data_IF_790316133919
#
_entry.id   IF_790316133919
#
_cell.length_a   1.000
_cell.length_b   1.000
_cell.length_c   1.000
_cell.angle_alpha   90.00
_cell.angle_beta   90.00
_cell.angle_gamma   90.00
#
_symmetry.space_group_name_H-M   'P 1'
#
loop_
_entity.id
_entity.type
_entity.pdbx_description
1 polymer ?
#
# COMPACT_ATOMS: atom_id res chain seq x y z
N UNK A 1 12.53 -6.74 -42.13
CA UNK A 1 12.14 -5.38 -41.57
C UNK A 1 10.52 -5.62 -41.11
N UNK A 2 10.23 -5.75 -39.82
CA UNK A 2 9.18 -5.39 -39.15
C UNK A 2 8.21 -3.92 -39.79
N UNK A 3 7.16 -4.23 -40.33
CA UNK A 3 6.44 -3.45 -40.91
C UNK A 3 5.05 -3.63 -39.99
N UNK A 4 4.32 -3.32 -39.22
CA UNK A 4 3.25 -3.27 -38.59
C UNK A 4 1.76 -3.16 -39.22
N UNK A 5 0.93 -3.58 -39.12
CA UNK A 5 -0.67 -3.12 -39.38
C UNK A 5 -1.06 -2.56 -37.81
N UNK A 6 -1.59 -1.40 -37.94
CA UNK A 6 -1.92 -0.98 -37.19
C UNK A 6 -3.34 -1.38 -36.39
N UNK A 7 -3.31 -1.46 -35.10
CA UNK A 7 -4.36 -1.38 -34.82
C UNK A 7 -5.66 -0.93 -35.01
N UNK A 8 -6.52 -0.64 -35.42
CA UNK A 8 -8.17 0.09 -35.59
C UNK A 8 -8.37 0.84 -34.26
N UNK A 9 -8.73 1.89 -34.38
CA UNK A 9 -9.35 2.89 -33.31
C UNK A 9 -9.22 3.92 -33.57
N UNK A 10 -10.22 5.18 -32.64
CA UNK A 10 -10.35 6.66 -32.31
C UNK A 10 -8.97 6.81 -31.75
N UNK A 11 -8.20 6.41 -31.37
CA UNK A 11 -6.39 7.39 -30.83
C UNK A 11 -5.34 7.84 -31.46
N UNK A 12 -4.31 8.39 -31.03
CA UNK A 12 -3.59 8.89 -31.41
C UNK A 12 -2.52 7.85 -32.07
N UNK A 13 -2.07 8.23 -32.97
CA UNK A 13 -1.51 7.09 -33.79
C UNK A 13 0.09 6.42 -32.95
N UNK A 14 0.48 6.84 -31.97
CA UNK A 14 1.68 6.69 -32.01
C UNK A 14 1.20 5.76 -30.25
N UNK A 15 0.11 5.73 -29.84
CA UNK A 15 -0.19 4.88 -28.64
C UNK A 15 -1.08 3.43 -29.54
N UNK A 16 -1.60 3.25 -31.12
CA UNK A 16 -2.04 2.86 -31.71
C UNK A 16 -0.99 1.61 -32.37
N UNK A 17 0.61 2.78 -32.50
CA UNK A 17 1.80 1.53 -33.26
C UNK A 17 2.18 1.39 -31.43
N UNK A 18 2.06 1.62 -30.17
CA UNK A 18 2.56 0.86 -29.35
C UNK A 18 1.32 -0.39 -28.92
N UNK A 19 0.27 -0.01 -29.23
CA UNK A 19 -0.55 -1.36 -28.58
C UNK A 19 -0.20 -2.55 -29.83
N UNK A 20 0.03 -2.25 -31.23
CA UNK A 20 0.43 -3.28 -31.87
C UNK A 20 1.74 -3.30 -31.61
N UNK A 21 3.11 -3.07 -31.51
CA UNK A 21 4.04 -3.36 -30.95
C UNK A 21 4.19 -4.42 -29.73
N UNK A 22 3.36 -3.98 -28.87
CA UNK A 22 3.09 -4.80 -27.38
C UNK A 22 2.50 -6.11 -28.02
N UNK A 23 1.85 -6.36 -29.18
CA UNK A 23 0.54 -7.42 -29.27
C UNK A 23 1.43 -8.04 -30.26
N UNK A 24 2.57 -7.73 -31.31
CA UNK A 24 3.22 -8.38 -31.82
C UNK A 24 4.49 -8.87 -31.19
N UNK A 25 5.37 -8.45 -29.84
CA UNK A 25 5.78 -8.80 -28.82
C UNK A 25 5.28 -10.09 -28.63
N UNK A 26 4.24 -9.74 -27.95
CA UNK A 26 3.36 -10.54 -27.53
C UNK A 26 2.93 -12.21 -27.76
N UNK A 27 2.39 -12.05 -28.92
CA UNK A 27 2.08 -13.11 -30.22
C UNK A 27 3.45 -13.78 -30.96
N UNK A 28 5.04 -13.54 -30.16
CA UNK A 28 5.95 -14.13 -30.99
C UNK A 28 6.26 -13.72 -32.50
N UNK A 29 5.83 -12.75 -32.71
CA UNK A 29 5.85 -11.80 -34.34
C UNK A 29 7.14 -10.87 -34.37
N UNK A 30 7.42 -10.56 -33.62
CA UNK A 30 9.00 -10.18 -32.87
C UNK A 30 9.50 -11.10 -32.09
N UNK A 31 10.86 -11.82 -32.42
CA UNK A 31 11.20 -12.41 -31.44
C UNK A 31 12.40 -11.37 -30.61
N UNK A 32 12.85 -12.32 -29.47
CA UNK A 32 13.69 -11.42 -28.34
C UNK A 32 15.11 -11.31 -29.52
N UNK A 33 15.70 -10.40 -28.76
CA UNK A 33 16.91 -10.04 -29.37
C UNK A 33 16.64 -9.28 -31.00
N UNK A 34 15.29 -9.26 -31.21
CA UNK A 34 15.23 -8.46 -32.80
C UNK A 34 15.46 -7.54 -32.77
N UNK A 35 15.94 -6.93 -33.76
CA UNK A 35 16.35 -5.25 -33.91
C UNK A 35 14.86 -4.53 -34.82
N UNK A 36 14.57 -3.82 -33.54
CA UNK A 36 13.56 -2.82 -34.59
C UNK A 36 14.01 -1.97 -36.03
N UNK A 37 13.09 -1.32 -36.32
CA UNK A 37 13.52 -0.68 -37.54
C UNK A 37 14.08 0.93 -37.03
N UNK A 38 14.42 1.52 -37.47
CA UNK A 38 15.08 3.08 -36.89
C UNK A 38 13.80 4.06 -37.42
N UNK A 39 14.10 4.79 -36.63
CA UNK A 39 12.68 5.63 -36.12
C UNK A 39 12.20 6.22 -37.90
N UNK A 40 13.17 6.73 -38.67
CA UNK A 40 13.01 6.77 -39.75
C UNK A 40 12.86 5.73 -41.03
N UNK A 41 13.18 4.76 -41.46
CA UNK A 41 12.80 3.86 -41.63
C UNK A 41 11.22 3.41 -41.54
N UNK A 42 10.54 3.19 -40.02
CA UNK A 42 9.74 3.01 -39.76
C UNK A 42 8.07 4.17 -40.02
N UNK A 43 8.88 5.50 -39.76
CA UNK A 43 7.66 6.55 -40.27
C UNK A 43 8.43 6.10 -41.84
N UNK A 44 8.69 6.41 -42.77
CA UNK A 44 8.52 6.26 -44.24
C UNK A 44 7.71 5.05 -44.17
N UNK A 45 7.54 3.93 -44.14
CA UNK A 45 6.96 2.46 -44.22
C UNK A 45 5.53 2.75 -44.09
N UNK A 46 5.15 3.93 -42.77
CA UNK A 46 4.09 4.23 -42.08
C UNK A 46 3.50 5.58 -42.60
N UNK A 47 3.99 6.65 -43.64
CA UNK A 47 4.04 7.15 -44.03
C UNK A 47 3.38 8.05 -42.89
N UNK A 48 4.35 8.56 -41.49
CA UNK A 48 4.16 8.77 -40.27
C UNK A 48 5.04 10.16 -40.18
N UNK A 49 5.28 11.07 -38.77
CA UNK A 49 6.57 11.34 -38.79
C UNK A 49 7.49 10.72 -37.45
N UNK A 50 8.96 10.81 -37.71
CA UNK A 50 9.44 10.28 -36.95
C UNK A 50 9.21 10.22 -35.67
N UNK A 51 8.89 11.59 -35.05
CA UNK A 51 8.71 11.66 -33.82
C UNK A 51 7.49 11.22 -33.20
N UNK A 52 6.35 10.72 -34.42
CA UNK A 52 5.49 9.80 -33.89
C UNK A 52 5.78 8.23 -33.21
N UNK A 53 6.65 7.31 -34.47
CA UNK A 53 7.70 6.48 -33.63
C UNK A 53 8.21 6.59 -32.52
N UNK A 54 8.91 7.84 -32.12
CA UNK A 54 9.76 7.38 -31.57
C UNK A 54 8.89 8.04 -29.69
N UNK A 55 7.99 8.28 -29.94
CA UNK A 55 6.85 8.25 -28.91
C UNK A 55 6.34 7.44 -28.66
N UNK A 56 6.28 6.18 -29.56
CA UNK A 56 5.77 5.00 -29.54
C UNK A 56 6.57 3.87 -28.98
N UNK A 57 8.05 4.12 -29.36
CA UNK A 57 9.22 3.39 -28.73
C UNK A 57 9.60 3.68 -27.50
N UNK A 58 9.21 4.88 -26.85
CA UNK A 58 9.53 5.07 -25.53
C UNK A 58 8.42 5.19 -24.68
N UNK A 59 7.21 4.84 -25.33
CA UNK A 59 5.83 4.18 -24.74
C UNK A 59 6.70 2.31 -24.29
N UNK A 60 6.95 1.81 -25.40
CA UNK A 60 6.94 0.52 -24.63
C UNK A 60 8.39 0.24 -24.22
N UNK A 61 9.49 0.86 -24.19
CA UNK A 61 10.66 1.02 -23.86
C UNK A 61 10.88 1.11 -22.06
N UNK A 62 9.45 2.00 -21.82
CA UNK A 62 8.93 2.34 -20.53
C UNK A 62 8.74 1.22 -19.63
N UNK A 63 7.45 0.25 -20.65
CA UNK A 63 7.31 -1.01 -20.23
C UNK A 63 7.78 -2.36 -20.10
N UNK A 64 9.79 -2.23 -20.62
CA UNK A 64 11.11 -3.17 -20.33
C UNK A 64 10.43 -4.31 -21.57
N UNK A 65 9.72 -3.42 -22.52
CA UNK A 65 9.87 -4.73 -24.12
C UNK A 65 10.50 -4.20 -25.04
N UNK A 66 11.26 -3.12 -24.70
CA UNK A 66 12.58 -3.07 -25.85
C UNK A 66 13.40 -2.17 -25.12
N UNK A 67 14.79 -2.28 -25.58
CA UNK A 67 15.73 -2.01 -25.28
C UNK A 67 16.81 -0.78 -26.36
N UNK A 68 17.17 0.39 -26.10
CA UNK A 68 18.42 1.23 -26.52
C UNK A 68 19.47 0.66 -26.49
N UNK A 69 20.15 0.43 -27.36
CA UNK A 69 21.74 0.28 -27.70
C UNK A 69 21.96 1.67 -28.53
N UNK A 70 22.69 2.43 -27.51
CA UNK A 70 23.46 3.54 -28.23
C UNK A 70 24.63 3.15 -29.44
N UNK A 71 23.77 3.96 -31.19
CA UNK A 71 24.87 3.51 -32.15
C UNK A 71 24.45 1.99 -32.30
N UNK A 72 23.71 1.44 -31.88
CA UNK A 72 22.85 -0.15 -32.08
C UNK A 72 22.18 -0.58 -32.73
N UNK A 73 21.01 0.73 -32.19
CA UNK A 73 19.67 0.48 -32.21
C UNK A 73 18.48 0.20 -31.52
N UNK A 74 17.49 -0.19 -31.39
CA UNK A 74 16.41 -0.66 -30.34
C UNK A 74 16.10 -1.78 -31.02
N UNK A 75 16.01 -2.72 -29.94
CA UNK A 75 15.85 -4.30 -29.54
C UNK A 75 14.98 -4.79 -28.66
N UNK A 76 14.30 -6.19 -29.43
CA UNK A 76 13.29 -6.53 -28.67
C UNK A 76 13.59 -7.04 -27.09
N UNK A 77 13.95 -6.91 -25.86
CA UNK A 77 14.08 -7.37 -24.84
C UNK A 77 13.65 -8.96 -24.45
N UNK A 78 14.74 -9.62 -24.28
CA UNK A 78 14.36 -10.77 -23.64
C UNK A 78 13.82 -11.53 -23.38
N UNK A 79 12.14 -11.51 -23.41
CA UNK A 79 11.61 -12.17 -22.08
C UNK A 79 11.50 -13.53 -22.03
N UNK A 80 12.62 -14.25 -20.94
CA UNK A 80 13.18 -15.74 -20.86
C UNK A 80 11.21 -16.01 -20.36
N UNK A 81 10.58 -16.49 -21.07
CA UNK A 81 9.57 -17.67 -20.10
C UNK A 81 10.05 -18.65 -19.91
N UNK A 82 10.49 -19.16 -18.76
CA UNK A 82 11.09 -20.72 -18.69
C UNK A 82 10.17 -21.68 -19.55
N UNK A 83 10.78 -22.65 -20.22
CA UNK A 83 9.65 -23.40 -20.96
C UNK A 83 9.26 -24.36 -19.34
N UNK A 84 8.07 -25.04 -20.25
CA UNK A 84 7.24 -25.90 -19.02
C UNK A 84 8.18 -26.94 -18.53
N UNK A 85 8.43 -26.94 -17.68
CA UNK A 85 9.21 -27.95 -16.76
C UNK A 85 10.49 -27.82 -16.39
N UNK A 86 11.50 -26.46 -17.38
CA UNK A 86 12.29 -26.41 -16.67
C UNK A 86 12.74 -25.95 -15.16
N UNK A 87 13.74 -26.69 -14.79
CA UNK A 87 14.07 -26.28 -12.86
C UNK A 87 14.10 -24.74 -13.17
N UNK A 88 13.63 -23.96 -12.15
CA UNK A 88 13.29 -22.65 -11.90
C UNK A 88 15.01 -22.13 -11.85
N UNK A 89 14.87 -21.24 -13.02
CA UNK A 89 16.35 -20.31 -13.00
C UNK A 89 16.55 -19.45 -11.37
N UNK A 90 17.68 -19.75 -11.34
CA UNK A 90 17.90 -19.34 -9.70
C UNK A 90 17.39 -17.87 -9.36
N UNK A 91 16.23 -18.09 -8.47
CA UNK A 91 15.54 -17.18 -8.78
C UNK A 91 16.19 -15.58 -8.86
N UNK A 92 15.89 -14.92 -9.61
CA UNK A 92 16.05 -13.44 -9.90
C UNK A 92 15.84 -12.61 -8.49
N UNK A 93 17.33 -12.27 -8.36
CA UNK A 93 17.88 -11.61 -6.90
C UNK A 93 16.22 -10.47 -6.56
N UNK A 94 15.52 -10.30 -7.52
CA UNK A 94 15.01 -8.86 -7.37
C UNK A 94 13.85 -9.11 -6.28
N UNK A 95 13.49 -7.57 -5.66
CA UNK A 95 12.87 -7.43 -4.41
C UNK A 95 11.27 -6.46 -4.65
N UNK A 96 10.21 -7.02 -3.98
CA UNK A 96 9.33 -5.81 -4.19
C UNK A 96 9.52 -5.19 -2.77
N UNK A 97 10.17 -3.90 -2.47
CA UNK A 97 10.00 -3.13 -1.57
C UNK A 97 9.11 -1.83 -1.69
N UNK A 98 7.71 -1.97 -2.08
CA UNK A 98 7.36 -0.82 -2.75
C UNK A 98 5.57 -0.94 -2.07
N UNK A 99 5.39 -2.15 -1.59
CA UNK A 99 3.96 -3.21 -1.16
C UNK A 99 4.89 -3.46 0.82
N UNK A 100 3.79 -2.27 1.72
CA UNK A 100 4.29 -2.55 2.59
C UNK A 100 3.30 -4.06 3.30
N UNK A 101 3.56 -5.19 3.40
CA UNK A 101 2.88 -6.80 3.61
C UNK A 101 3.96 -7.38 4.80
N UNK A 102 3.00 -8.07 5.07
CA UNK A 102 3.77 -9.34 6.40
C UNK A 102 4.16 -10.31 5.55
N UNK A 103 5.92 -10.69 6.53
CA UNK A 103 6.71 -11.80 5.76
C UNK A 103 5.60 -13.24 5.33
N UNK A 104 6.23 -13.34 4.19
CA UNK A 104 4.86 -14.72 3.74
C UNK A 104 5.48 -15.82 3.95
N UNK A 105 7.03 -16.20 4.43
CA UNK A 105 7.53 -17.46 4.71
C UNK A 105 6.60 -17.59 6.28
N UNK A 106 6.43 -16.44 7.34
CA UNK A 106 6.06 -17.02 8.65
C UNK A 106 4.56 -17.72 8.24
N UNK A 107 3.80 -17.06 7.23
CA UNK A 107 2.30 -17.18 7.04
C UNK A 107 2.02 -18.54 6.47
N UNK A 108 3.00 -19.14 5.88
CA UNK A 108 2.33 -20.09 4.67
C UNK A 108 1.48 -21.32 5.61
N UNK A 109 2.83 -21.84 6.66
CA UNK A 109 2.33 -23.23 7.46
C UNK A 109 1.31 -22.48 8.63
N UNK A 110 1.14 -21.47 9.19
CA UNK A 110 -0.16 -20.68 9.78
C UNK A 110 -1.42 -20.96 9.16
N UNK A 111 -1.44 -20.57 7.78
CA UNK A 111 -2.50 -20.54 7.05
C UNK A 111 -3.08 -21.99 6.79
N UNK A 112 -2.05 -22.50 6.16
CA UNK A 112 -2.41 -24.28 5.90
C UNK A 112 -3.15 -24.82 6.98
N UNK A 113 -2.16 -24.70 8.25
CA UNK A 113 -2.66 -25.68 9.55
C UNK A 113 -4.43 -25.15 9.77
N UNK A 114 -4.67 -23.40 9.78
CA UNK A 114 -5.88 -22.81 9.84
C UNK A 114 -7.16 -23.28 8.95
N UNK A 115 -6.86 -22.94 7.56
CA UNK A 115 -7.39 -23.65 6.59
C UNK A 115 -7.84 -25.25 7.01
N UNK A 116 -6.99 -26.37 7.41
CA UNK A 116 -7.22 -27.71 7.96
C UNK A 116 -8.09 -27.59 8.80
N UNK A 117 -8.24 -27.16 9.83
CA UNK A 117 -9.34 -26.91 10.80
C UNK A 117 -10.45 -26.70 10.99
N UNK A 118 -10.53 -25.23 9.73
CA UNK A 118 -11.16 -24.85 9.26
C UNK A 118 -12.55 -25.60 8.01
N UNK A 119 -12.09 -26.36 7.61
CA UNK A 119 -12.33 -27.39 6.68
C UNK A 119 -12.80 -28.62 7.42
N UNK A 120 -12.40 -28.92 8.67
CA UNK A 120 -13.15 -29.32 9.34
C UNK A 120 -13.93 -29.40 10.58
N UNK A 121 -14.13 -27.97 10.22
CA UNK A 121 -15.32 -27.76 11.55
C UNK A 121 -16.59 -27.86 11.36
N UNK A 122 -17.54 -28.64 11.99
CA UNK A 122 -18.85 -29.11 12.31
C UNK A 122 -19.86 -28.22 12.12
N UNK A 123 -19.01 -26.56 11.65
CA UNK A 123 -19.97 -25.33 11.61
C UNK A 123 -19.64 -24.90 10.01
N UNK A 124 -18.91 -25.85 9.31
CA UNK A 124 -18.82 -25.28 7.80
C UNK A 124 -20.05 -25.16 6.80
N UNK A 125 -21.13 -26.24 7.50
CA UNK A 125 -22.15 -26.06 6.57
C UNK A 125 -22.90 -24.46 6.88
N UNK A 126 -23.11 -24.03 7.75
CA UNK A 126 -23.32 -22.31 8.41
C UNK A 126 -22.71 -21.19 7.86
N UNK A 127 -21.66 -21.74 7.07
CA UNK A 127 -21.02 -20.62 6.26
C UNK A 127 -21.13 -20.67 4.99
N UNK A 128 -21.61 -21.79 4.74
CA UNK A 128 -22.32 -21.60 3.08
C UNK A 128 -22.98 -20.67 2.53
N UNK A 129 -24.24 -20.11 3.38
CA UNK A 129 -24.91 -19.07 3.04
C UNK A 129 -25.03 -17.97 3.25
N UNK A 130 -25.42 -16.89 2.70
CA UNK A 130 -25.85 -15.24 3.09
C UNK A 130 -26.00 -15.23 4.52
N UNK A 131 -25.22 -14.25 4.85
CA UNK A 131 -25.76 -13.78 6.13
C UNK A 131 -25.68 -12.11 6.00
N UNK A 132 -26.81 -11.55 5.47
CA UNK A 132 -26.99 -10.65 5.18
C UNK A 132 -26.97 -9.07 6.05
N UNK A 133 -27.09 -9.85 7.29
CA UNK A 133 -26.97 -8.65 8.78
C UNK A 133 -25.26 -8.62 9.22
N UNK A 134 -24.31 -9.36 8.20
CA UNK A 134 -22.91 -8.87 8.18
C UNK A 134 -22.11 -10.35 9.03
N UNK A 135 -22.76 -10.64 10.43
CA UNK A 135 -22.09 -11.35 11.05
C UNK A 135 -22.33 -12.09 12.44
N UNK A 136 -22.07 -13.28 12.19
CA UNK A 136 -22.73 -14.05 13.84
C UNK A 136 -22.41 -13.37 14.96
N UNK A 137 -22.89 -13.47 16.01
CA UNK A 137 -22.46 -12.71 17.25
C UNK A 137 -20.82 -13.20 17.80
N UNK A 138 -20.55 -14.20 17.23
CA UNK A 138 -19.19 -15.02 17.73
C UNK A 138 -18.13 -14.17 16.73
N UNK A 139 -18.94 -14.05 15.27
CA UNK A 139 -17.42 -12.97 14.95
C UNK A 139 -17.39 -11.37 15.51
N UNK A 140 -18.27 -10.95 16.22
CA UNK A 140 -18.26 -9.51 16.12
C UNK A 140 -17.36 -9.48 18.00
N UNK A 141 -17.94 -11.00 18.78
CA UNK A 141 -17.05 -10.88 19.94
C UNK A 141 -15.88 -11.40 19.29
N UNK A 142 -15.38 -12.19 18.66
CA UNK A 142 -13.70 -12.20 18.36
C UNK A 142 -13.39 -10.69 17.80
N UNK A 143 -14.26 -9.97 17.07
CA UNK A 143 -13.58 -8.37 16.64
C UNK A 143 -13.40 -7.71 17.97
N UNK A 144 -14.10 -7.78 18.80
CA UNK A 144 -13.74 -6.95 20.41
C UNK A 144 -12.63 -7.43 20.86
N UNK A 145 -12.60 -8.58 21.26
CA UNK A 145 -11.58 -9.12 21.44
C UNK A 145 -10.55 -8.66 21.04
N UNK A 146 -10.47 -8.73 19.68
CA UNK A 146 -8.97 -8.10 18.98
C UNK A 146 -8.77 -6.69 19.46
N UNK A 147 -9.82 -5.94 19.33
CA UNK A 147 -9.78 -4.29 19.29
C UNK A 147 -9.56 -3.87 20.93
N UNK A 148 -10.01 -4.86 22.09
CA UNK A 148 -9.43 -4.85 23.24
C UNK A 148 -7.97 -4.87 23.71
N UNK A 149 -7.15 -6.27 22.77
CA UNK A 149 -5.63 -6.23 22.86
C UNK A 149 -5.17 -5.60 22.37
N UNK A 150 -5.33 -4.53 21.46
CA UNK A 150 -5.20 -2.89 21.01
C UNK A 150 -5.68 -1.87 21.68
N UNK A 151 -5.79 -2.04 22.88
CA UNK A 151 -6.08 -1.26 23.87
C UNK A 151 -7.78 -0.21 23.60
N UNK A 152 -8.59 -0.14 22.68
CA UNK A 152 -9.88 0.00 22.49
C UNK A 152 -10.95 -0.89 23.74
N UNK A 153 -11.35 -0.14 24.74
CA UNK A 153 -13.09 -0.32 24.94
C UNK A 153 -13.92 -1.17 23.72
N UNK A 154 -13.75 -1.80 23.15
CA UNK A 154 -14.57 -1.96 22.43
C UNK A 154 -15.88 -3.57 22.96
N UNK A 155 -17.00 -2.98 22.58
CA UNK A 155 -18.31 -3.77 22.44
C UNK A 155 -18.78 -4.38 21.04
N UNK A 156 -18.74 -5.57 21.19
CA UNK A 156 -19.25 -6.85 20.11
C UNK A 156 -20.69 -5.90 19.08
N UNK A 157 -21.82 -4.89 20.11
CA UNK A 157 -22.23 -4.64 19.16
C UNK A 157 -21.96 -2.70 18.21
N UNK A 158 -21.04 -2.92 18.76
CA UNK A 158 -20.16 -1.82 18.14
C UNK A 158 -19.15 -1.57 16.96
N UNK A 159 -19.22 -3.21 16.97
CA UNK A 159 -18.36 -3.28 15.63
C UNK A 159 -18.61 -3.92 14.78
N UNK A 160 -18.08 -3.73 13.20
CA UNK A 160 -18.31 -4.08 11.75
C UNK A 160 -16.98 -5.12 11.09
N UNK A 161 -17.52 -5.85 10.17
CA UNK A 161 -16.61 -6.48 9.72
C UNK A 161 -16.22 -6.19 8.42
N UNK A 162 -15.03 -6.12 8.11
CA UNK A 162 -14.35 -5.38 6.49
C UNK A 162 -13.68 -6.44 5.98
N UNK A 163 -14.01 -6.18 4.43
CA UNK A 163 -12.62 -6.80 3.77
C UNK A 163 -11.36 -6.89 3.59
N UNK A 164 -11.03 -6.40 5.05
CA UNK A 164 -9.75 -5.33 5.33
C UNK A 164 -9.71 -4.07 5.52
N UNK A 165 -8.63 -3.48 5.84
CA UNK A 165 -8.20 -1.67 6.34
C UNK A 165 -8.85 -0.76 4.97
N UNK A 166 -8.33 -1.43 3.75
CA UNK A 166 -8.96 -0.71 2.71
C UNK A 166 -10.65 -0.03 2.47
N UNK A 167 -11.05 -1.22 2.52
CA UNK A 167 -12.66 -1.12 2.48
C UNK A 167 -13.09 -0.75 3.92
N UNK A 168 -12.82 -0.67 5.14
CA UNK A 168 -13.40 -0.29 6.19
C UNK A 168 -12.98 1.47 5.99
N UNK A 169 -11.83 1.47 5.19
CA UNK A 169 -11.49 3.19 4.89
C UNK A 169 -12.61 3.95 3.85
N UNK A 170 -12.72 2.70 3.20
CA UNK A 170 -13.96 3.30 2.03
C UNK A 170 -15.46 3.44 2.75
N UNK A 171 -15.49 2.33 3.36
CA UNK A 171 -16.29 2.66 4.24
C UNK A 171 -16.97 3.51 5.27
N UNK A 172 -16.01 4.12 5.89
CA UNK A 172 -15.81 5.34 7.04
C UNK A 172 -16.05 6.47 5.68
N UNK A 173 -15.46 6.72 4.58
CA UNK A 173 -15.29 8.09 4.04
C UNK A 173 -16.80 7.84 3.18
N UNK A 174 -17.22 7.15 2.71
CA UNK A 174 -18.64 6.72 1.76
C UNK A 174 -20.13 6.80 3.12
N UNK A 175 -19.80 6.67 4.04
CA UNK A 175 -21.06 6.32 5.37
C UNK A 175 -20.94 7.79 6.00
N UNK A 176 -19.88 8.38 6.28
CA UNK A 176 -19.30 9.53 6.94
C UNK A 176 -18.98 11.08 6.47
N UNK A 177 -19.30 11.34 5.16
CA UNK A 177 -19.30 12.23 4.61
C UNK A 177 -20.28 12.03 3.28
N UNK A 178 -20.19 13.65 2.51
CA UNK A 178 -21.33 13.77 1.16
C UNK A 178 -20.05 14.11 0.22
N UNK A 179 -20.41 13.97 -0.67
CA UNK A 179 -19.67 14.43 -2.44
C UNK A 179 -19.24 16.02 -1.98
N UNK A 180 -18.32 16.47 -1.75
CA UNK A 180 -18.26 18.13 -2.11
C UNK A 180 -17.18 17.63 -0.82
N UNK A 181 -17.50 17.34 0.22
CA UNK A 181 -16.75 17.34 1.91
C UNK A 181 -15.12 17.40 1.58
N UNK A 182 -14.74 18.26 2.56
CA UNK A 182 -13.13 18.27 2.94
C UNK A 182 -12.66 17.63 3.72
N UNK A 183 -11.84 16.02 3.47
CA UNK A 183 -11.71 14.98 4.07
C UNK A 183 -10.06 15.69 4.32
N UNK A 184 -9.37 15.64 5.49
CA UNK A 184 -7.98 15.89 5.79
C UNK A 184 -7.52 14.25 6.26
N UNK A 185 -6.02 14.58 6.06
CA UNK A 185 -5.15 13.30 6.49
C UNK A 185 -3.99 14.22 6.47
N UNK A 186 -3.02 13.10 7.27
CA UNK A 186 -1.66 14.08 7.09
C UNK A 186 -0.82 14.21 5.86
N UNK A 187 0.14 15.00 5.79
CA UNK A 187 -0.12 15.61 4.53
C UNK A 187 1.30 14.56 3.47
N UNK A 188 1.83 14.07 4.54
CA UNK A 188 2.49 12.26 3.77
C UNK A 188 1.27 11.33 4.32
N UNK A 189 1.08 10.93 3.38
CA UNK A 189 -0.33 9.44 4.21
C UNK A 189 -0.03 8.78 2.95
N UNK A 190 -0.69 7.83 3.20
CA UNK A 190 -0.48 5.91 2.40
C UNK A 190 -1.61 6.93 1.08
N UNK A 191 -0.89 6.11 -0.02
CA UNK A 191 -1.99 6.79 -1.59
C UNK A 191 -3.41 6.13 -1.22
N UNK A 192 -3.98 5.31 -0.90
CA UNK A 192 -4.61 3.84 -0.65
C UNK A 192 -5.91 5.41 0.34
N UNK A 193 -6.00 6.31 0.64
CA UNK A 193 -6.46 7.57 0.93
C UNK A 193 -7.22 8.38 0.34
N UNK A 194 -5.70 9.39 -0.54
CA UNK A 194 -6.36 9.52 -1.69
C UNK A 194 -7.29 9.29 -2.94
N UNK A 195 -6.64 7.93 -2.81
CA UNK A 195 -7.87 7.29 -3.83
C UNK A 195 -9.50 7.32 -3.54
N UNK A 196 -9.38 7.17 -2.26
CA UNK A 196 -10.41 6.67 -2.25
C UNK A 196 -11.38 7.77 -1.83
N UNK A 197 -11.06 8.61 -1.43
CA UNK A 197 -11.49 10.23 -1.19
C UNK A 197 -11.96 10.51 -2.14
N UNK A 198 -10.54 10.56 -3.64
CA UNK A 198 -11.19 11.30 -4.91
C UNK A 198 -12.37 10.24 -5.76
N UNK A 199 -12.14 9.08 -5.58
CA UNK A 199 -13.46 8.11 -5.94
C UNK A 199 -15.01 8.67 -5.76
N UNK A 200 -14.76 8.68 -4.44
CA UNK A 200 -15.85 9.00 -3.37
C UNK A 200 -16.70 10.50 -3.94
N UNK A 201 -15.68 11.57 -4.71
CA UNK A 201 -15.78 13.28 -5.32
C UNK A 201 -15.80 14.06 -3.88
N UNK A 202 -14.95 13.69 -3.15
CA UNK A 202 -14.19 14.48 -1.60
C UNK A 202 -13.33 15.26 -1.93
N UNK A 203 -13.13 16.36 -1.40
CA UNK A 203 -11.70 17.37 -1.28
C UNK A 203 -10.89 16.53 -0.99
N UNK A 204 -9.71 16.08 -0.58
CA UNK A 204 -8.94 16.31 -0.08
C UNK A 204 -7.55 17.20 0.35
N UNK A 205 -7.15 17.30 1.44
CA UNK A 205 -6.24 18.39 1.99
C UNK A 205 -5.48 17.70 3.27
N UNK A 206 -4.18 17.79 2.96
CA UNK A 206 -2.91 16.69 3.73
C UNK A 206 -2.61 18.13 4.91
N UNK A 207 -2.88 17.69 6.30
CA UNK A 207 -2.21 18.54 7.30
C UNK A 207 -0.76 18.19 7.76
N UNK A 208 -0.25 19.77 8.07
CA UNK A 208 1.59 19.25 7.87
C UNK A 208 1.66 18.44 8.94
N UNK A 209 3.21 17.81 8.79
CA UNK A 209 3.57 17.10 9.63
C UNK A 209 4.97 17.36 10.12
N UNK A 210 5.52 17.21 11.33
CA UNK A 210 7.04 16.90 12.03
C UNK A 210 7.44 15.60 12.32
N UNK A 211 8.57 15.26 13.02
CA UNK A 211 9.15 14.42 13.26
C UNK A 211 8.40 13.64 14.84
N UNK A 212 7.10 14.02 14.92
CA UNK A 212 6.03 14.10 15.67
C UNK A 212 4.98 13.19 15.26
N UNK A 213 4.60 13.02 14.19
CA UNK A 213 3.18 13.08 13.02
C UNK A 213 3.24 14.54 13.05
N UNK A 214 1.27 14.64 13.03
CA UNK A 214 0.51 15.78 12.39
C UNK A 214 0.84 16.61 13.10
N UNK A 215 0.81 17.74 13.13
CA UNK A 215 0.80 18.90 14.00
C UNK A 215 -0.49 19.51 14.32
N UNK A 216 -0.97 19.93 15.19
CA UNK A 216 -2.35 19.90 16.07
C UNK A 216 -2.73 21.33 15.96
N UNK A 217 -1.36 21.86 15.88
CA UNK A 217 -1.68 24.02 15.71
C UNK A 217 -1.89 24.02 13.79
N UNK A 218 -1.14 23.30 12.87
CA UNK A 218 -1.09 23.27 11.79
C UNK A 218 -3.16 22.76 11.32
N UNK A 219 -3.40 21.77 12.13
CA UNK A 219 -5.06 21.58 12.42
C UNK A 219 -5.65 22.03 12.50
N UNK A 220 -5.73 22.96 13.38
CA UNK A 220 -6.57 24.58 14.05
C UNK A 220 -6.72 25.30 13.08
N UNK A 221 -5.37 25.41 12.51
CA UNK A 221 -4.95 27.02 11.86
C UNK A 221 -5.80 26.55 9.92
N UNK A 222 -5.87 25.04 9.85
CA UNK A 222 -7.05 24.26 8.58
C UNK A 222 -8.27 24.72 9.00
N UNK A 223 -8.87 24.28 10.40
CA UNK A 223 -10.31 24.17 10.72
C UNK A 223 -10.84 25.92 10.93
N UNK A 224 -9.86 26.56 11.55
CA UNK A 224 -10.31 27.89 11.21
C UNK A 224 -10.87 28.48 9.78
N UNK A 225 -10.22 28.00 9.18
CA UNK A 225 -10.14 28.38 7.21
C UNK A 225 -11.19 27.73 6.90
N UNK A 226 -11.20 26.66 6.86
CA UNK A 226 -12.02 25.18 6.23
C UNK A 226 -13.09 24.36 7.02
N UNK A 227 -13.80 24.29 6.75
CA UNK A 227 -14.69 23.53 7.85
C UNK A 227 -14.66 21.85 7.80
N UNK A 228 -13.95 20.56 7.87
CA UNK A 228 -12.91 19.91 7.32
C UNK A 228 -14.99 18.60 7.73
N UNK A 229 -15.18 18.07 7.14
CA UNK A 229 -15.96 16.68 7.78
C UNK A 229 -15.60 15.41 8.52
N UNK A 230 -14.09 15.72 7.92
CA UNK A 230 -13.27 14.58 8.47
C UNK A 230 -11.92 13.83 8.48
N UNK A 231 -11.20 13.74 9.26
CA UNK A 231 -9.68 13.58 9.68
C UNK A 231 -9.76 12.40 9.59
N UNK A 232 -8.55 11.95 8.41
CA UNK A 232 -8.27 10.17 8.52
C UNK A 232 -6.95 10.71 9.06
N UNK A 233 -6.25 9.75 10.16
CA UNK A 233 -4.98 10.06 10.74
C UNK A 233 -4.53 8.03 11.44
N UNK A 234 -3.33 7.92 11.07
CA UNK A 234 -2.56 6.64 11.03
C UNK A 234 -1.91 7.14 12.54
N UNK A 235 -1.94 7.02 13.40
CA UNK A 235 -1.19 7.42 14.66
C UNK A 235 -0.08 6.77 15.18
N UNK A 236 0.12 5.41 14.46
CA UNK A 236 0.77 4.30 15.30
C UNK A 236 1.70 3.48 13.80
N UNK A 237 2.87 3.96 13.76
CA UNK A 237 4.20 3.33 12.68
C UNK A 237 3.83 3.86 11.42
N UNK A 238 3.22 5.43 11.02
CA UNK A 238 2.40 6.02 10.26
C UNK A 238 3.13 5.72 8.34
N UNK A 239 2.45 5.37 8.01
CA UNK A 239 2.89 5.10 6.30
C UNK A 239 2.53 6.09 5.06
N UNK A 240 3.88 7.17 5.00
CA UNK A 240 5.36 6.61 4.94
C UNK A 240 6.12 6.83 6.35
N UNK A 241 5.88 7.48 6.52
CA UNK A 241 6.92 8.12 7.81
C UNK A 241 7.55 6.77 8.92
N UNK A 242 7.08 6.15 9.58
CA UNK A 242 7.22 5.36 10.79
C UNK A 242 6.82 5.99 11.69
N UNK A 243 6.45 7.17 11.71
CA UNK A 243 6.15 8.26 13.05
C UNK A 243 5.32 7.20 13.75
N UNK A 244 5.19 7.28 15.50
CA UNK A 244 4.08 7.33 15.94
C UNK A 244 3.43 8.65 16.83
N UNK A 245 2.24 9.22 16.41
CA UNK A 245 1.62 10.04 17.41
C UNK A 245 2.06 10.05 18.67
N UNK A 246 2.27 11.14 19.82
CA UNK A 246 2.77 10.96 20.93
C UNK A 246 1.33 11.65 21.46
N UNK A 247 1.07 10.87 23.07
CA UNK A 247 -0.08 11.07 23.24
C UNK A 247 -0.94 12.66 23.85
N UNK A 248 0.19 13.14 23.69
CA UNK A 248 -0.65 14.72 23.76
C UNK A 248 -1.28 14.89 22.49
N UNK A 249 -0.39 14.77 21.60
CA UNK A 249 -1.17 15.16 20.13
C UNK A 249 -2.47 14.21 20.21
N UNK A 250 -2.44 13.15 20.43
CA UNK A 250 -3.63 12.54 20.28
C UNK A 250 -4.67 12.81 20.64
N UNK A 251 -4.89 13.94 22.04
CA UNK A 251 -5.31 14.31 22.94
C UNK A 251 -5.87 15.96 22.54
N UNK A 252 -4.98 16.60 21.81
CA UNK A 252 -5.29 17.70 21.25
C UNK A 252 -5.80 17.64 20.22
N UNK A 253 -5.63 16.72 18.84
CA UNK A 253 -6.62 16.17 18.08
C UNK A 253 -7.83 15.88 18.41
N UNK A 254 -8.08 15.04 19.42
CA UNK A 254 -9.38 14.63 19.80
C UNK A 254 -10.02 15.91 20.72
N UNK A 255 -9.74 16.80 20.74
CA UNK A 255 -10.07 18.05 21.59
C UNK A 255 -10.43 19.27 20.09
N UNK A 256 -9.37 19.34 19.43
CA UNK A 256 -9.54 20.08 17.97
C UNK A 256 -11.17 19.15 16.88
N UNK A 257 -11.32 17.81 17.15
CA UNK A 257 -12.45 17.41 16.66
C UNK A 257 -13.39 17.67 17.20
N UNK A 258 -13.77 17.76 18.59
CA UNK A 258 -14.70 18.22 19.21
C UNK A 258 -15.60 20.00 18.83
N UNK A 259 -14.07 20.48 19.01
CA UNK A 259 -14.34 22.12 18.79
C UNK A 259 -14.92 22.13 17.46
N UNK A 260 -14.32 21.52 16.04
CA UNK A 260 -14.77 22.10 15.04
C UNK A 260 -15.74 20.92 14.49
N UNK A 261 -16.01 20.23 15.37
CA UNK A 261 -17.26 19.34 14.68
C UNK A 261 -16.99 18.57 13.75
N UNK A 262 -15.68 18.06 13.63
CA UNK A 262 -15.64 16.93 12.42
C UNK A 262 -15.25 15.81 13.16
N UNK A 263 -15.31 14.48 12.03
CA UNK A 263 -14.97 13.32 12.70
C UNK A 263 -14.10 12.54 12.31
N UNK A 264 -13.14 11.42 13.06
CA UNK A 264 -12.01 11.00 12.99
C UNK A 264 -12.16 9.04 12.47
N UNK A 265 -10.99 8.96 11.92
CA UNK A 265 -10.77 7.79 11.64
C UNK A 265 -9.33 7.54 11.98
N UNK A 266 -9.09 6.77 12.81
CA UNK A 266 -8.25 6.13 13.77
C UNK A 266 -7.84 5.12 12.91
N UNK A 267 -6.91 5.02 11.90
CA UNK A 267 -6.35 3.85 10.85
C UNK A 267 -5.51 3.28 11.72
N UNK A 268 -5.19 1.98 12.12
CA UNK A 268 -4.45 1.43 13.31
C UNK A 268 -4.26 0.00 12.37
N UNK A 269 -3.61 0.08 11.61
CA UNK A 269 -3.28 -1.44 10.68
C UNK A 269 -1.73 -1.64 11.40
N UNK A 270 -1.18 -1.17 12.16
CA UNK A 270 0.36 -1.44 12.52
C UNK A 270 0.26 -1.32 13.89
N UNK A 271 -0.97 -0.40 15.20
CA UNK A 271 -0.54 -0.81 16.59
C UNK A 271 -0.17 -1.90 16.83
N UNK A 272 -0.46 -3.53 16.31
CA UNK A 272 0.20 -4.41 16.88
C UNK A 272 2.03 -4.80 17.08
N UNK A 273 2.41 -3.84 16.28
CA UNK A 273 4.00 -3.72 15.76
C UNK A 273 5.14 -2.68 16.79
N UNK A 274 3.42 -1.77 17.82
CA UNK A 274 4.45 -0.94 18.71
C UNK A 274 4.60 -2.01 20.26
N UNK A 275 6.01 -1.68 20.28
CA UNK A 275 6.57 -2.45 21.81
C UNK A 275 5.91 -1.58 22.68
N UNK A 276 5.74 -0.57 23.03
CA UNK A 276 4.83 0.03 24.24
C UNK A 276 3.64 0.55 23.22
N UNK A 277 2.58 0.31 23.36
CA UNK A 277 1.07 0.84 23.20
C UNK A 277 0.63 1.39 23.53
N UNK A 278 0.86 2.99 22.81
CA UNK A 278 -0.33 3.77 23.75
C UNK A 278 -1.91 3.75 23.00
N UNK A 279 -2.55 4.26 24.31
CA UNK A 279 -3.99 4.05 23.86
C UNK A 279 -4.48 4.67 22.46
N UNK A 280 -4.94 4.28 21.35
CA UNK A 280 -5.92 4.31 20.29
C UNK A 280 -6.29 6.22 20.53
N UNK A 281 -6.32 6.99 19.44
CA UNK A 281 -6.75 8.39 19.19
C UNK A 281 -8.43 7.91 19.72
N UNK A 282 -9.16 6.72 19.38
CA UNK A 282 -10.67 6.46 19.45
C UNK A 282 -10.57 6.69 21.02
N UNK A 283 -9.73 6.32 21.52
CA UNK A 283 -9.84 6.68 23.40
C UNK A 283 -10.34 7.74 23.80
N UNK A 284 -10.09 8.78 22.91
CA UNK A 284 -9.94 10.51 23.53
C UNK A 284 -10.87 10.95 23.04
N UNK A 285 -11.94 10.12 21.70
CA UNK A 285 -13.17 11.16 21.18
C UNK A 285 -14.31 9.49 21.01
N UNK A 286 -14.35 9.00 21.35
CA UNK A 286 -15.10 7.64 21.47
C UNK A 286 -16.32 7.80 20.70
N UNK A 287 -17.04 9.33 20.92
CA UNK A 287 -18.63 9.44 20.64
C UNK A 287 -18.08 9.49 19.30
N UNK A 288 -16.90 10.41 18.37
CA UNK A 288 -16.68 11.02 16.63
C UNK A 288 -15.68 10.26 16.30
N UNK A 289 -15.03 9.17 16.87
CA UNK A 289 -14.15 8.36 15.90
C UNK A 289 -14.72 7.00 15.93
N UNK A 290 -14.19 6.76 13.93
CA UNK A 290 -14.52 5.43 13.47
C UNK A 290 -12.60 4.74 13.92
N UNK A 291 -12.54 3.75 14.84
CA UNK A 291 -11.16 2.90 14.56
C UNK A 291 -11.56 1.70 13.85
N UNK A 292 -10.48 1.50 12.76
CA UNK A 292 -9.98 0.90 11.73
C UNK A 292 -8.73 0.21 12.42
N UNK A 293 -8.75 -1.54 12.12
CA UNK A 293 -7.97 -2.18 12.01
C UNK A 293 -8.19 -3.53 11.06
N UNK A 294 -6.88 -3.92 10.80
CA UNK A 294 -7.06 -5.47 9.63
C UNK A 294 -5.68 -6.51 10.12
N UNK A 295 -6.50 -7.41 9.91
CA UNK A 295 -4.98 -8.99 10.41
C UNK A 295 -4.21 -9.04 8.43
N UNK A 296 -4.99 -8.35 8.18
CA UNK A 296 -4.04 -8.46 7.02
C UNK A 296 -2.71 -8.10 7.09
N UNK A 297 -2.29 -7.26 7.95
CA UNK A 297 -0.72 -6.89 8.77
C UNK A 297 -0.01 -7.98 9.16
N UNK A 298 -0.80 -7.83 10.22
CA UNK A 298 -0.27 -8.42 11.57
C UNK A 298 -0.87 -10.08 11.29
N UNK A 299 -1.53 -10.69 10.72
CA UNK A 299 -1.55 -12.16 10.65
C UNK A 299 -0.77 -12.84 9.19
N UNK A 300 -2.13 -12.22 8.31
CA UNK A 300 -1.49 -13.08 6.71
C UNK A 300 -2.14 -11.86 5.95
N UNK A 301 -1.84 -11.33 4.58
CA UNK A 301 -2.72 -10.52 3.72
C UNK A 301 -3.72 -11.02 3.27
N UNK A 302 -3.74 -12.72 2.73
CA UNK A 302 -4.67 -13.38 2.29
C UNK A 302 -6.02 -13.45 2.77
N UNK A 303 -6.24 -13.49 4.69
CA UNK A 303 -7.11 -13.37 5.30
C UNK A 303 -8.16 -12.27 5.15
N UNK A 304 -7.57 -10.97 4.47
CA UNK A 304 -8.57 -10.30 4.09
C UNK A 304 -10.05 -9.45 4.91
N UNK A 305 -9.58 -9.51 5.92
CA UNK A 305 -10.51 -9.29 7.26
C UNK A 305 -9.68 -8.45 8.09
N UNK A 306 -10.82 -7.51 8.17
CA UNK A 306 -10.67 -6.04 9.09
C UNK A 306 -11.80 -5.63 9.88
N UNK A 307 -11.59 -5.10 10.88
CA UNK A 307 -12.78 -4.33 12.04
C UNK A 307 -13.16 -2.91 11.82
N UNK A 308 -14.23 -2.76 12.48
CA UNK A 308 -14.03 -1.92 12.49
C UNK A 308 -14.92 -1.30 13.82
N UNK A 309 -14.66 0.11 14.96
CA UNK A 309 -15.54 0.22 15.34
C UNK A 309 -16.10 1.59 15.28
N UNK A 310 -17.45 1.26 15.68
CA UNK A 310 -17.80 2.90 15.45
C UNK A 310 -18.78 3.44 16.91
N UNK A 311 -18.85 4.49 16.76
CA UNK A 311 -20.22 4.83 18.01
C UNK A 311 -21.36 4.51 17.07
N UNK A 312 -22.84 3.90 17.87
CA UNK A 312 -23.82 3.44 17.72
C UNK A 312 -24.28 4.47 16.70
N UNK A 313 -24.27 5.37 16.75
CA UNK A 313 -25.41 6.24 15.69
C UNK A 313 -24.50 6.41 14.79
N UNK A 314 -23.47 5.72 13.98
CA UNK A 314 -22.84 5.38 12.31
C UNK A 314 -23.00 4.41 12.52
N UNK A 315 -23.52 3.29 13.46
CA UNK A 315 -23.88 1.31 12.80
C UNK A 315 -24.69 1.54 11.48
N UNK A 316 -26.15 2.06 11.60
CA UNK A 316 -26.86 1.53 10.13
C UNK A 316 -26.18 2.03 9.07
N UNK A 317 -25.54 3.23 9.17
CA UNK A 317 -24.95 3.65 7.88
C UNK A 317 -23.96 3.17 7.17
N UNK A 318 -23.20 2.63 8.34
CA UNK A 318 -21.70 1.77 8.08
C UNK A 318 -22.27 0.20 7.41
N UNK A 319 -23.28 -0.43 8.25
CA UNK A 319 -23.63 -1.73 8.02
C UNK A 319 -24.47 -1.44 6.47
N UNK A 320 -25.27 -0.37 5.95
CA UNK A 320 -25.85 -0.20 4.50
C UNK A 320 -24.72 0.19 3.86
N UNK A 321 -23.47 0.76 4.18
CA UNK A 321 -22.59 0.67 3.07
C UNK A 321 -21.48 -0.61 2.76
N UNK A 322 -21.48 -1.65 3.45
CA UNK A 322 -20.89 -2.54 3.57
C UNK A 322 -21.69 -3.25 2.53
N UNK A 323 -23.50 -3.48 2.67
CA UNK A 323 -24.22 -4.23 1.97
C UNK A 323 -24.34 -3.47 0.52
N UNK A 324 -23.77 -1.97 0.22
CA UNK A 324 -23.97 -1.91 -0.79
C UNK A 324 -22.93 -1.74 -1.85
N UNK A 325 -21.52 -2.19 -0.93
CA UNK A 325 -20.08 -2.31 -1.59
C UNK A 325 -19.93 -3.75 -1.70
N UNK A 326 -19.88 -4.69 -0.98
CA UNK A 326 -19.90 -5.84 -1.20
C UNK A 326 -20.94 -7.32 -0.50
N UNK A 327 -22.10 -6.62 -0.39
CA UNK A 327 -23.15 -7.23 0.22
C UNK A 327 -22.81 -7.90 1.43
N UNK A 328 -21.95 -8.95 1.87
CA UNK A 328 -21.15 -9.24 3.29
C UNK A 328 -19.50 -9.69 3.19
N UNK A 329 -19.24 -9.76 4.29
CA UNK A 329 -17.80 -10.03 4.15
C UNK A 329 -18.52 -11.81 4.33
N UNK A 330 -17.37 -12.73 3.59
CA UNK A 330 -17.22 -14.11 3.64
C UNK A 330 -17.09 -14.72 4.80
N UNK A 331 -17.88 -15.26 5.04
CA UNK A 331 -18.28 -16.24 6.36
C UNK A 331 -17.13 -16.82 6.56
N UNK A 332 -16.18 -17.67 5.60
CA UNK A 332 -15.46 -18.55 5.64
C UNK A 332 -13.93 -17.52 6.40
N UNK A 333 -13.76 -16.48 5.79
CA UNK A 333 -12.72 -15.63 6.39
C UNK A 333 -12.90 -15.51 7.63
N UNK A 334 -14.58 -14.48 8.00
CA UNK A 334 -14.86 -14.31 9.44
C UNK A 334 -14.89 -15.63 10.41
N UNK A 335 -15.22 -16.59 10.02
CA UNK A 335 -14.77 -17.73 10.49
C UNK A 335 -13.61 -17.85 11.32
N UNK A 336 -12.32 -17.98 9.53
CA UNK A 336 -11.05 -18.56 10.14
C UNK A 336 -10.47 -17.43 10.94
N UNK A 337 -10.70 -15.91 10.57
CA UNK A 337 -10.43 -15.04 11.48
C UNK A 337 -10.43 -14.74 13.20
N UNK A 338 -12.24 -15.91 13.01
CA UNK A 338 -12.52 -15.49 14.91
C UNK A 338 -11.92 -17.26 15.35
N UNK A 339 -11.23 -18.52 14.79
CA UNK A 339 -10.59 -19.21 15.10
C UNK A 339 -9.21 -18.67 15.83
N UNK A 340 -8.67 -17.95 14.78
CA UNK A 340 -7.07 -17.40 14.97
C UNK A 340 -6.97 -16.57 16.37
N UNK A 341 -8.60 -15.59 16.60
CA UNK A 341 -7.96 -15.01 17.33
C UNK A 341 -8.55 -15.73 18.86
N UNK A 342 -9.56 -16.79 18.92
CA UNK A 342 -9.88 -16.72 20.18
C UNK A 342 -8.78 -18.03 20.19
N UNK A 343 -8.47 -18.80 19.67
CA UNK A 343 -6.94 -19.54 19.74
C UNK A 343 -5.35 -18.90 20.30
N UNK A 344 -5.69 -17.36 20.29
CA UNK A 344 -4.72 -17.01 20.47
C UNK A 344 -3.28 -16.75 19.53
N UNK A 345 -3.59 -17.56 18.39
CA UNK A 345 -2.63 -17.37 17.13
C UNK A 345 -2.70 -16.26 16.61
N UNK A 346 -3.78 -16.01 16.42
CA UNK A 346 -3.46 -14.22 15.70
C UNK A 346 -2.72 -13.42 16.16
N UNK A 347 -2.38 -13.38 17.72
CA UNK A 347 -1.15 -12.63 18.86
C UNK A 347 -0.63 -13.43 18.52
N UNK A 348 0.15 -14.12 18.32
CA UNK A 348 1.25 -14.93 18.44
C UNK A 348 2.08 -14.80 16.99
N UNK A 349 0.96 -15.10 16.00
CA UNK A 349 1.50 -14.00 14.24
C UNK A 349 2.18 -13.19 14.88
N UNK A 350 1.11 -12.30 14.77
CA UNK A 350 1.50 -10.72 15.10
C UNK A 350 2.63 -10.56 16.17
N UNK A 351 3.11 -11.42 16.71
CA UNK A 351 4.47 -11.48 17.69
C UNK A 351 5.24 -11.34 16.83
N UNK A 352 5.60 -12.80 16.08
CA UNK A 352 6.49 -13.21 14.72
C UNK A 352 6.97 -12.05 14.01
N UNK A 353 5.52 -11.62 13.56
CA UNK A 353 5.95 -10.39 12.80
C UNK A 353 6.67 -9.54 13.07
N UNK A 354 6.53 -9.10 14.42
CA UNK A 354 6.95 -7.84 14.99
C UNK A 354 8.38 -8.24 15.39
N UNK A 355 8.69 -9.52 15.63
CA UNK A 355 10.09 -9.89 16.15
C UNK A 355 11.04 -9.96 14.56
N UNK A 356 10.25 -10.02 13.52
CA UNK A 356 11.09 -10.23 12.09
C UNK A 356 11.40 -8.73 12.04
N UNK A 357 10.05 -7.89 11.93
CA UNK A 357 10.23 -6.29 11.33
C UNK A 357 11.64 -6.00 12.23
N UNK A 358 11.64 -6.39 13.22
CA UNK A 358 12.64 -5.92 14.46
C UNK A 358 13.74 -6.07 13.69
N UNK A 359 14.21 -7.70 13.35
CA UNK A 359 15.23 -7.82 12.71
C UNK A 359 15.64 -7.12 11.43
N UNK A 360 14.79 -7.00 11.10
CA UNK A 360 15.04 -6.43 9.08
C UNK A 360 15.80 -5.01 9.78
N UNK A 361 14.70 -4.54 10.16
CA UNK A 361 15.21 -3.12 10.74
C UNK A 361 16.76 -3.03 11.28
N UNK A 362 17.05 -3.75 12.12
CA UNK A 362 18.35 -3.26 12.36
C UNK A 362 19.44 -3.62 11.60
N UNK A 363 19.00 -4.36 10.19
CA UNK A 363 19.50 -4.94 8.90
C UNK A 363 19.80 -3.30 8.28
N UNK A 364 18.52 -3.24 7.67
CA UNK A 364 18.66 -1.58 7.03
C UNK A 364 18.96 -0.88 7.96
N UNK A 365 19.33 -0.50 9.17
CA UNK A 365 19.96 0.87 9.92
C UNK A 365 21.51 0.46 9.99
N UNK A 366 22.26 -0.43 9.45
CA UNK A 366 23.42 -1.37 9.47
C UNK A 366 23.31 -1.17 8.00
N UNK A 367 23.14 -0.45 7.22
CA UNK A 367 23.29 -0.75 5.45
C UNK A 367 23.23 0.41 5.30
N UNK A 368 21.98 1.14 5.65
CA UNK A 368 21.62 2.43 5.37
C UNK A 368 21.78 3.52 6.21
N UNK A 369 22.36 3.46 7.50
CA UNK A 369 22.38 4.02 8.85
C UNK A 369 23.47 5.10 8.28
N UNK A 370 24.08 5.04 7.63
CA UNK A 370 25.23 6.68 6.67
C UNK A 370 24.10 7.75 5.95
N UNK A 371 22.86 7.03 5.25
CA UNK A 371 21.68 8.14 5.46
C UNK A 371 20.38 8.57 6.39
N UNK A 372 20.00 9.43 5.70
CA UNK A 372 19.08 10.81 6.56
C UNK A 372 17.80 9.49 6.85
N UNK A 373 17.44 8.74 7.28
CA UNK A 373 16.51 7.42 7.25
C UNK A 373 15.34 7.66 8.62
N UNK A 374 13.84 7.87 8.55
CA UNK A 374 13.18 7.73 9.57
C UNK A 374 12.47 6.20 9.47
N UNK A 375 12.26 5.57 10.81
CA UNK A 375 12.28 4.27 10.89
C UNK A 375 11.84 3.77 12.74
N UNK A 376 10.48 2.96 13.06
CA UNK A 376 10.14 2.60 14.25
C UNK A 376 11.42 1.32 13.82
N UNK A 377 11.70 0.87 15.00
CA UNK A 377 12.16 0.15 15.68
C UNK A 377 11.66 -1.59 14.96
N UNK A 378 10.34 -2.09 15.26
CA UNK A 378 9.62 -2.53 14.44
C UNK A 378 8.62 -2.38 13.41
N UNK A 379 8.60 -1.33 12.37
CA UNK A 379 8.20 -0.96 11.34
C UNK A 379 8.43 -1.81 10.38
N UNK A 380 7.50 -2.47 9.52
CA UNK A 380 7.58 -3.05 8.16
C UNK A 380 8.41 -2.22 6.96
N UNK A 381 8.71 -0.97 7.21
CA UNK A 381 9.09 0.34 6.24
C UNK A 381 9.83 0.98 7.26
N UNK A 382 10.84 1.48 6.22
CA UNK A 382 11.49 2.92 6.98
C UNK A 382 11.08 3.73 5.50
N UNK A 383 11.53 5.67 6.25
CA UNK A 383 11.78 6.58 5.15
C UNK A 383 12.48 7.15 5.06
N UNK A 384 13.22 7.09 3.80
CA UNK A 384 14.96 7.19 3.42
C UNK A 384 14.45 8.82 2.34
N UNK A 385 15.31 9.65 2.95
CA UNK A 385 15.74 10.88 2.52
C UNK A 385 17.06 10.89 1.60
N UNK A 386 16.84 11.15 0.26
CA UNK A 386 18.24 10.57 -0.86
C UNK A 386 19.23 12.04 -1.00
N UNK A 387 20.39 11.73 -1.00
CA UNK A 387 21.01 13.02 -1.00
C UNK A 387 20.81 14.09 -2.07
N UNK A 388 21.16 14.95 -1.46
CA UNK A 388 21.43 16.12 -2.54
C UNK A 388 21.46 16.04 -3.96
N UNK A 389 22.22 15.42 -4.48
CA UNK A 389 22.64 14.84 -5.51
C UNK A 389 21.57 14.22 -6.06
N UNK A 390 20.45 13.86 -5.91
CA UNK A 390 19.14 13.47 -6.61
C UNK A 390 18.00 14.54 -6.74
N UNK A 391 17.62 14.64 -7.53
CA UNK A 391 16.21 15.52 -8.24
C UNK A 391 15.08 14.64 -7.39
N UNK A 392 15.00 13.70 -7.44
CA UNK A 392 13.63 12.84 -7.01
C UNK A 392 13.51 11.07 -6.88
N UNK A 393 12.79 11.10 -6.12
CA UNK A 393 12.36 9.65 -5.52
C UNK A 393 12.46 8.93 -6.75
N UNK A 394 11.31 9.08 -8.04
CA UNK A 394 11.08 8.64 -9.27
C UNK A 394 12.34 8.33 -9.79
N UNK A 395 13.29 9.55 -9.67
CA UNK A 395 14.58 9.10 -10.63
C UNK A 395 15.67 7.58 -10.06
N UNK A 396 15.66 7.78 -8.50
CA UNK A 396 16.14 6.52 -7.89
C UNK A 396 15.64 5.72 -7.81
N UNK A 397 13.74 5.37 -7.57
CA UNK A 397 12.89 4.81 -7.68
C UNK A 397 13.25 3.42 -9.74
N UNK A 398 13.14 4.43 -10.74
CA UNK A 398 13.64 4.01 -12.05
C UNK A 398 14.84 3.38 -11.90
N UNK A 399 15.57 3.47 -11.57
CA UNK A 399 17.01 3.41 -11.28
C UNK A 399 16.97 2.12 -10.53
N UNK A 400 16.84 2.21 -9.33
CA UNK A 400 16.51 0.61 -9.10
C UNK A 400 16.02 -0.29 -9.30
N UNK A 401 14.64 0.03 -10.18
CA UNK A 401 14.38 -1.15 -11.03
C UNK A 401 15.14 -1.71 -12.30
N UNK A 402 15.97 -1.07 -12.65
CA UNK A 402 16.92 -1.24 -13.24
C UNK A 402 17.98 -2.60 -12.65
N UNK A 403 18.11 -2.38 -11.55
CA UNK A 403 18.95 -3.42 -10.63
C UNK A 403 17.28 -4.52 -10.31
N UNK A 404 16.70 -4.53 -10.37
CA UNK A 404 14.87 -5.26 -10.31
C UNK A 404 14.97 -4.91 -8.64
N UNK A 405 15.23 -4.12 -8.06
CA UNK A 405 14.61 -3.85 -7.03
C UNK A 405 13.51 -2.86 -7.12
N UNK A 406 12.20 -2.92 -6.20
CA UNK A 406 11.00 -1.99 -6.70
C UNK A 406 10.77 -1.53 -5.24
N UNK A 407 11.11 -0.18 -5.19
CA UNK A 407 10.69 1.12 -4.61
C UNK A 407 10.01 2.33 -4.41
N UNK A 408 9.39 2.34 -3.45
CA UNK A 408 8.24 3.59 -3.43
C UNK A 408 8.67 4.77 -3.50
N UNK A 409 8.35 5.94 -5.20
CA UNK A 409 8.76 7.07 -4.77
C UNK A 409 7.93 8.08 -3.91
N UNK A 410 8.77 8.87 -3.40
CA UNK A 410 7.90 9.63 -2.42
C UNK A 410 6.97 10.32 -2.57
N UNK A 411 6.84 11.04 -3.76
CA UNK A 411 5.42 12.14 -4.14
C UNK A 411 4.52 11.38 -4.15
N UNK A 412 4.52 10.15 -4.12
CA UNK A 412 3.23 9.24 -4.69
C UNK A 412 2.49 9.14 -3.14
N UNK A 413 3.05 9.54 -1.65
CA UNK A 413 2.54 10.14 -0.52
C UNK A 413 2.39 11.52 -0.10
N UNK A 414 2.66 11.99 -0.94
CA UNK A 414 2.35 13.57 -0.50
C UNK A 414 0.61 14.18 -1.12
N UNK A 415 -0.13 14.39 -0.48
CA UNK A 415 -1.09 14.52 -0.45
C UNK A 415 -1.57 16.15 -0.81
N UNK A 416 -0.41 17.27 -0.66
CA UNK A 416 -0.75 18.42 -1.08
C UNK A 416 0.20 18.57 -2.23
N UNK A 417 0.42 17.40 -3.13
CA UNK A 417 1.69 17.96 -4.07
C UNK A 417 2.26 18.94 -4.35
N UNK A 418 3.33 19.30 -3.24
CA UNK A 418 3.97 20.59 -2.78
C UNK A 418 5.28 20.29 -2.45
N UNK A 419 5.55 18.67 -3.39
CA UNK A 419 6.92 18.03 -3.24
C UNK A 419 7.41 17.97 -1.85
N UNK A 420 7.01 17.46 -0.74
CA UNK A 420 7.16 17.35 0.31
C UNK A 420 7.78 15.96 0.65
N UNK A 421 7.64 14.85 -0.22
CA UNK A 421 7.93 13.53 -0.70
C UNK A 421 9.22 13.68 -1.84
N UNK A 422 9.69 14.65 -2.24
CA UNK A 422 9.93 14.47 -3.26
C UNK A 422 11.38 13.97 -3.91
N UNK A 423 12.13 13.89 -2.80
CA UNK A 423 13.79 13.39 -2.41
C UNK A 423 13.29 12.31 -1.58
N UNK A 424 12.54 11.60 -1.64
CA UNK A 424 12.26 10.64 -0.55
C UNK A 424 11.84 9.15 -1.15
N UNK A 425 11.99 8.42 -0.47
CA UNK A 425 11.58 6.81 -1.29
C UNK A 425 11.03 5.80 0.21
N UNK A 426 9.75 5.13 -0.06
CA UNK A 426 9.89 4.21 1.28
C UNK A 426 10.31 3.24 0.77
N UNK A 427 10.80 2.20 1.82
CA UNK A 427 11.44 0.94 1.64
C UNK A 427 10.52 -0.18 2.54
N UNK A 428 9.36 -1.07 1.54
CA UNK A 428 9.09 -2.09 2.57
C UNK A 428 10.24 -3.26 2.97
N UNK A 429 10.56 -3.27 4.11
CA UNK A 429 11.34 -4.43 4.19
C UNK A 429 11.08 -5.76 4.63
N UNK A 430 9.84 -6.26 4.18
CA UNK A 430 9.23 -7.82 4.86
C UNK A 430 9.10 -8.92 3.78
N UNK A 431 9.84 -8.30 2.58
CA UNK A 431 9.40 -9.21 1.23
C UNK A 431 10.79 -10.06 1.60
N UNK A 432 10.69 -11.21 0.50
CA UNK A 432 12.08 -12.16 0.45
C UNK A 432 12.60 -12.76 1.70
N UNK A 433 13.72 -13.51 1.39
CA UNK A 433 14.44 -13.58 3.06
C UNK A 433 15.27 -12.35 3.16
N UNK A 434 16.24 -12.81 4.43
CA UNK A 434 17.03 -11.38 5.31
C UNK A 434 17.95 -11.70 4.15
N UNK A 435 18.54 -12.67 3.60
CA UNK A 435 19.63 -12.38 2.55
C UNK A 435 19.63 -11.59 1.38
N UNK A 436 18.45 -11.84 1.07
CA UNK A 436 18.12 -10.99 -0.25
C UNK A 436 17.58 -9.69 -0.07
N UNK A 437 17.26 -9.58 1.39
CA UNK A 437 16.71 -7.85 1.49
C UNK A 437 18.58 -7.28 2.24
N UNK A 438 19.19 -7.92 2.78
CA UNK A 438 20.54 -7.52 2.85
C UNK A 438 21.29 -7.21 1.03
N UNK A 439 21.19 -8.38 0.22
CA UNK A 439 21.37 -7.99 -0.59
C UNK A 439 20.78 -6.38 -1.66
N UNK A 440 19.76 -6.28 -0.82
CA UNK A 440 18.82 -5.33 -1.18
C UNK A 440 19.48 -3.88 -0.76
N UNK A 441 19.19 -4.03 -0.22
CA UNK A 441 20.35 -2.96 0.70
C UNK A 441 21.77 -2.42 0.74
N UNK A 442 22.41 -3.23 0.70
CA UNK A 442 23.85 -2.96 -0.21
C UNK A 442 23.93 -2.41 -1.52
N UNK A 443 23.17 -2.46 -2.42
CA UNK A 443 22.19 -2.12 -3.43
C UNK A 443 21.74 -1.05 -3.56
N UNK A 444 20.69 -0.78 -2.86
CA UNK A 444 20.63 0.21 -2.46
C UNK A 444 20.83 1.30 -1.94
N UNK A 445 22.03 1.09 -0.93
CA UNK A 445 23.23 2.11 -0.43
C UNK A 445 24.19 2.46 -1.72
N UNK A 446 24.73 1.70 -2.15
CA UNK A 446 25.65 1.59 -3.58
C UNK A 446 25.10 3.15 -4.82
N UNK A 447 23.36 2.55 -4.43
CA UNK A 447 22.88 3.55 -5.46
C UNK A 447 22.88 5.09 -5.19
N UNK A 448 22.31 5.31 -3.73
CA UNK A 448 22.46 6.11 -3.51
C UNK A 448 23.45 7.35 -2.76
N UNK A 449 24.12 6.73 -2.98
CA UNK A 449 25.81 7.25 -2.92
C UNK A 449 26.21 7.74 -4.21
N UNK A 450 25.71 6.92 -5.45
CA UNK A 450 26.07 7.69 -6.72
C UNK A 450 25.27 8.03 -7.53
N UNK A 451 24.64 9.26 -7.90
CA UNK A 451 23.85 9.53 -8.66
C UNK A 451 24.27 9.56 -9.92
N UNK A 452 25.43 9.65 -10.30
CA UNK A 452 26.05 9.84 -11.68
C UNK A 452 26.10 8.36 -12.38
N UNK A 453 26.20 7.16 -11.37
CA UNK A 453 25.78 6.03 -12.13
C UNK A 453 24.58 5.99 -13.30
N UNK A 454 23.64 6.97 -13.18
CA UNK A 454 22.81 7.09 -14.18
C UNK A 454 23.54 7.18 -15.77
N UNK A 455 24.12 7.75 -15.72
CA UNK A 455 25.02 8.13 -17.17
C UNK A 455 26.14 7.13 -17.66
N UNK A 456 26.33 5.92 -17.09
CA UNK A 456 27.06 4.61 -17.76
C UNK A 456 26.24 3.66 -18.18
#
# INVERSE_FOLDING_TARGET
>A
MWIPQLVEGDGPIYLRLADTLRRDIQQGVLEAGERLPTLKELAAALGITPGTVGRAYQAVHREGLVSGEVGRGTFVCERALPPPGAPAAPAVLGLDMSIVKPNAALQESFVRAALAELAQSARLPDMLDYTPDGANSQHLQAGAQWLQEAGLAAQPEQVLLTCGGQHGLWLAVAALTRPGDLVLCESLCYPGVASVVQLLGRRLRGVPMDAQGLQPEALRALCEQERPALLICIPNLQNPTGTTLPLERRRQIAALAREFDFKLVDDDLYGFLASEPLPPLASFAPERTLYLTSLSKSVASTVRLGYVHAPPQWLTALAAAVRSSVWMVSPLLAELATQLIRSGKARDMAHRQREEAQARQTLARAYLGGLNLRAHPTAFHLWLELPQAWSSGDQFAALARGHQLIVAAGDSFSMNRDGEGRRHVRLALMDGSRERLEYALTKLAGLAASPDAVWL
#
